data_IF_004336549305
#
_entry.id   IF_004336549305
#
_cell.length_a   1.000
_cell.length_b   1.000
_cell.length_c   1.000
_cell.angle_alpha   90.00
_cell.angle_beta   90.00
_cell.angle_gamma   90.00
#
_symmetry.space_group_name_H-M   'P 1'
#
loop_
_entity.id
_entity.type
_entity.pdbx_description
1 polymer ?
#
# COMPACT_ATOMS: atom_id res chain seq x y z
N UNK A 1 -35.38 55.67 -47.29
CA UNK A 1 -33.44 54.51 -47.06
C UNK A 1 -33.21 54.73 -46.19
N UNK A 2 -33.43 53.53 -44.94
CA UNK A 2 -32.68 52.79 -43.69
C UNK A 2 -31.22 52.17 -44.00
N UNK A 3 -30.27 52.96 -43.10
CA UNK A 3 -28.58 52.48 -43.31
C UNK A 3 -28.54 51.28 -42.59
N UNK A 4 -27.85 50.27 -43.47
CA UNK A 4 -27.02 49.02 -42.93
C UNK A 4 -26.55 49.67 -41.49
N UNK A 5 -25.91 48.79 -40.54
CA UNK A 5 -25.30 48.45 -39.54
C UNK A 5 -24.34 47.30 -40.18
N UNK A 6 -23.00 47.09 -39.36
CA UNK A 6 -22.23 46.07 -39.75
C UNK A 6 -21.99 44.76 -39.14
N UNK A 7 -22.41 43.61 -39.27
CA UNK A 7 -22.67 42.60 -38.01
C UNK A 7 -21.17 42.30 -37.86
N UNK A 8 -20.72 42.68 -36.35
CA UNK A 8 -19.37 41.83 -35.93
C UNK A 8 -19.79 40.59 -35.70
N UNK A 9 -18.93 39.40 -36.32
CA UNK A 9 -18.76 38.42 -36.02
C UNK A 9 -18.23 37.98 -34.91
N UNK A 10 -18.94 37.29 -34.13
CA UNK A 10 -18.74 36.99 -32.62
C UNK A 10 -18.12 35.57 -32.89
N UNK A 11 -16.68 35.67 -33.04
CA UNK A 11 -15.84 34.30 -32.58
C UNK A 11 -15.97 33.43 -31.66
N UNK A 12 -17.02 32.47 -31.44
CA UNK A 12 -16.78 31.25 -30.17
C UNK A 12 -15.99 30.64 -29.77
N UNK A 13 -14.80 31.01 -28.92
CA UNK A 13 -13.42 30.93 -28.42
C UNK A 13 -14.30 29.51 -28.46
N UNK A 14 -13.94 28.10 -28.90
CA UNK A 14 -14.50 26.96 -28.57
C UNK A 14 -13.14 26.29 -27.66
N UNK A 15 -13.78 26.39 -26.48
CA UNK A 15 -12.85 25.70 -25.54
C UNK A 15 -12.47 24.03 -25.80
N UNK A 16 -10.71 24.37 -26.50
CA UNK A 16 -10.83 22.85 -26.94
C UNK A 16 -11.10 21.86 -25.68
N UNK A 17 -11.64 21.33 -25.47
CA UNK A 17 -12.17 19.96 -24.75
C UNK A 17 -11.08 18.90 -25.48
N UNK A 18 -9.84 18.76 -24.54
CA UNK A 18 -8.95 17.66 -24.69
C UNK A 18 -9.05 16.79 -25.40
N UNK A 19 -9.11 15.71 -26.03
CA UNK A 19 -9.62 14.51 -26.59
C UNK A 19 -9.51 13.84 -25.10
N UNK A 20 -10.19 12.78 -24.74
CA UNK A 20 -10.42 11.79 -23.30
C UNK A 20 -8.60 11.24 -23.61
N UNK A 21 -8.14 11.12 -22.45
CA UNK A 21 -6.97 10.49 -22.47
C UNK A 21 -7.11 9.22 -22.87
N UNK A 22 -6.36 8.47 -23.53
CA UNK A 22 -6.78 6.60 -24.02
C UNK A 22 -6.54 6.08 -22.82
N UNK A 23 -7.70 5.29 -22.16
CA UNK A 23 -7.67 4.44 -20.83
C UNK A 23 -6.30 3.61 -20.57
N UNK A 24 -5.75 3.12 -21.98
CA UNK A 24 -5.52 1.83 -22.10
C UNK A 24 -3.43 2.20 -21.93
N UNK A 25 -2.48 3.44 -21.69
CA UNK A 25 -1.85 2.94 -21.57
C UNK A 25 -1.78 3.21 -20.06
N UNK A 26 -0.51 2.35 -19.09
CA UNK A 26 -0.13 2.58 -17.91
C UNK A 26 0.26 3.99 -17.90
N UNK A 27 -0.54 4.54 -17.36
CA UNK A 27 0.50 6.19 -16.75
C UNK A 27 0.80 5.83 -15.64
N UNK A 28 1.94 4.83 -15.13
CA UNK A 28 2.86 5.11 -13.88
C UNK A 28 3.39 3.73 -14.39
N UNK A 29 4.53 3.63 -12.97
CA UNK A 29 5.55 2.52 -13.45
C UNK A 29 5.37 2.00 -11.60
N UNK A 30 5.47 0.51 -11.47
CA UNK A 30 5.16 0.45 -10.17
C UNK A 30 6.57 -0.55 -9.56
N UNK A 31 7.01 -0.42 -8.64
CA UNK A 31 8.23 -1.23 -7.93
C UNK A 31 7.44 -2.17 -6.75
N UNK A 32 7.33 -3.16 -6.66
CA UNK A 32 7.31 -3.98 -5.83
C UNK A 32 8.25 -5.19 -5.04
N UNK A 33 7.89 -5.58 -3.85
CA UNK A 33 8.59 -6.57 -3.67
C UNK A 33 8.85 -6.83 -1.94
N UNK A 34 9.48 -7.59 -1.09
CA UNK A 34 9.21 -7.97 -0.09
C UNK A 34 10.24 -6.70 0.96
N UNK A 35 10.05 -6.55 2.18
CA UNK A 35 11.20 -5.97 2.40
C UNK A 35 12.33 -6.10 2.93
N UNK A 36 13.51 -5.65 2.46
CA UNK A 36 14.86 -5.52 2.60
C UNK A 36 15.00 -6.14 0.89
N UNK A 37 13.92 -6.22 -0.30
CA UNK A 37 14.46 -6.37 -1.19
C UNK A 37 15.34 -5.14 -2.17
N UNK A 38 15.53 -4.14 -1.83
CA UNK A 38 16.09 -3.06 -2.53
C UNK A 38 15.48 -2.12 -3.33
N UNK A 39 13.72 -2.10 -3.03
CA UNK A 39 13.20 -1.27 -3.93
C UNK A 39 13.69 0.52 -3.64
N UNK A 40 13.91 0.89 -2.76
CA UNK A 40 14.46 2.32 -2.37
C UNK A 40 15.87 2.64 -3.30
N UNK A 41 16.67 1.70 -3.45
CA UNK A 41 17.55 2.24 -4.58
C UNK A 41 17.64 1.95 -5.26
N UNK A 42 16.65 0.67 -6.33
CA UNK A 42 16.09 0.78 -7.44
C UNK A 42 15.22 2.20 -7.90
N UNK A 43 14.31 2.44 -6.63
CA UNK A 43 13.55 3.58 -7.16
C UNK A 43 14.17 4.93 -7.75
N UNK A 44 15.51 5.20 -6.79
CA UNK A 44 16.26 6.30 -6.45
C UNK A 44 17.20 6.22 -8.07
N UNK A 45 17.18 4.63 -8.07
CA UNK A 45 18.41 5.00 -9.96
C UNK A 45 17.62 5.19 -10.82
N UNK A 46 15.57 5.22 -10.44
CA UNK A 46 15.06 5.09 -11.76
C UNK A 46 14.71 6.88 -12.05
N UNK A 47 14.93 7.49 -11.07
CA UNK A 47 14.63 8.74 -10.48
C UNK A 47 15.85 9.82 -11.16
N UNK A 48 17.09 9.15 -11.06
CA UNK A 48 18.31 9.77 -11.57
C UNK A 48 18.62 9.85 -12.79
N UNK A 49 17.40 8.85 -13.58
CA UNK A 49 17.47 8.57 -14.94
C UNK A 49 16.38 9.34 -16.05
N UNK A 50 15.12 9.78 -15.08
CA UNK A 50 13.66 9.89 -15.51
C UNK A 50 12.90 10.99 -15.04
N UNK A 51 11.97 11.75 -15.46
CA UNK A 51 11.41 13.02 -14.63
C UNK A 51 10.49 11.86 -13.81
N UNK A 52 10.97 11.17 -12.95
CA UNK A 52 9.84 10.97 -11.85
C UNK A 52 9.42 11.58 -10.65
N UNK A 53 8.08 11.02 -10.00
CA UNK A 53 8.01 11.42 -8.73
C UNK A 53 7.40 10.28 -7.74
N UNK A 54 8.18 9.83 -6.38
CA UNK A 54 7.46 8.53 -6.02
C UNK A 54 6.42 8.78 -5.25
N UNK A 55 5.21 7.84 -5.12
CA UNK A 55 4.37 7.21 -4.70
C UNK A 55 4.70 6.15 -3.76
N UNK A 56 4.81 6.40 -2.29
CA UNK A 56 4.68 4.94 -1.48
C UNK A 56 3.56 4.33 -1.18
N UNK A 57 3.72 3.08 -1.78
CA UNK A 57 2.49 1.83 -1.67
C UNK A 57 2.95 0.96 -0.23
N UNK A 58 3.10 1.95 0.95
CA UNK A 58 3.73 1.48 2.53
C UNK A 58 2.45 1.60 3.43
N UNK A 59 2.65 1.51 4.43
CA UNK A 59 1.13 1.51 5.40
C UNK A 59 1.73 2.03 7.07
N UNK A 60 3.00 1.87 6.48
CA UNK A 60 3.58 2.23 7.56
C UNK A 60 4.05 3.28 7.50
N UNK A 61 4.81 4.14 6.28
CA UNK A 61 5.48 5.03 6.15
C UNK A 61 5.08 6.70 6.18
N UNK A 62 3.56 6.11 5.89
CA UNK A 62 2.58 7.45 6.10
C UNK A 62 2.14 7.83 7.64
N UNK A 63 3.17 7.40 8.36
CA UNK A 63 2.79 7.58 10.06
C UNK A 63 3.97 8.64 10.51
N UNK A 64 3.76 9.61 10.80
CA UNK A 64 4.67 10.79 11.46
C UNK A 64 5.55 10.09 12.55
N UNK A 65 6.68 10.46 13.25
CA UNK A 65 7.77 9.83 14.00
C UNK A 65 7.86 8.44 14.47
N UNK A 66 7.52 7.74 13.05
CA UNK A 66 7.92 6.15 12.86
C UNK A 66 8.76 6.04 11.95
N UNK A 67 10.36 6.14 11.79
CA UNK A 67 11.54 6.63 10.92
C UNK A 67 12.05 5.51 11.13
N UNK A 68 12.92 5.04 11.94
CA UNK A 68 13.48 4.25 12.36
C UNK A 68 13.27 2.64 11.83
N UNK A 69 12.05 2.48 12.79
CA UNK A 69 11.56 0.67 12.95
C UNK A 69 10.68 1.25 11.03
N UNK A 70 10.09 2.24 10.82
CA UNK A 70 10.11 1.40 8.93
C UNK A 70 11.08 1.80 8.52
N UNK A 71 12.26 1.98 8.48
CA UNK A 71 13.50 2.46 7.60
C UNK A 71 12.71 3.35 6.28
N UNK A 72 11.76 4.59 7.09
CA UNK A 72 12.23 5.94 6.28
C UNK A 72 13.23 6.37 5.42
N UNK A 73 12.84 6.20 4.21
CA UNK A 73 13.69 7.22 3.46
C UNK A 73 14.59 8.48 4.08
N UNK A 74 15.56 8.39 4.25
CA UNK A 74 16.67 9.79 5.05
C UNK A 74 16.68 11.48 4.37
N UNK A 75 16.55 12.10 4.80
CA UNK A 75 16.55 13.47 4.36
C UNK A 75 16.65 13.51 3.26
N UNK A 76 18.65 12.83 2.89
CA UNK A 76 18.69 13.26 1.75
C UNK A 76 17.98 12.39 0.66
N UNK A 77 17.75 11.20 0.57
CA UNK A 77 16.68 10.54 -0.14
C UNK A 77 15.65 11.20 -0.57
N UNK A 78 15.22 11.89 0.86
CA UNK A 78 13.44 12.76 0.46
C UNK A 78 14.14 14.23 -0.46
N UNK A 79 14.63 14.63 -0.27
CA UNK A 79 15.48 15.84 -0.67
C UNK A 79 15.69 15.34 -2.62
N UNK A 80 16.49 13.94 -2.83
CA UNK A 80 16.36 13.51 -3.92
C UNK A 80 15.42 13.81 -5.34
N UNK A 81 14.15 13.13 -4.41
CA UNK A 81 12.97 13.03 -5.36
C UNK A 81 12.11 13.08 -4.77
N UNK A 82 11.20 14.20 -5.20
CA UNK A 82 9.83 14.08 -4.49
C UNK A 82 9.09 12.65 -3.97
N UNK A 83 9.06 12.44 -3.23
CA UNK A 83 7.71 11.13 -2.03
C UNK A 83 7.19 11.90 -1.23
N UNK A 84 5.74 11.08 -2.03
CA UNK A 84 4.76 11.50 -1.75
C UNK A 84 3.86 10.07 -0.99
N UNK A 85 2.76 10.62 0.03
CA UNK A 85 2.04 9.44 0.79
C UNK A 85 3.26 9.25 2.20
N UNK A 86 4.10 10.20 2.69
CA UNK A 86 5.27 9.51 3.33
C UNK A 86 5.31 10.63 5.04
N UNK A 87 4.99 10.37 6.10
CA UNK A 87 4.76 11.50 7.22
C UNK A 87 3.18 12.10 6.85
N UNK A 88 2.52 11.37 6.34
CA UNK A 88 1.05 12.01 6.41
C UNK A 88 -0.11 11.97 7.57
N UNK A 89 0.54 11.01 8.45
CA UNK A 89 -0.50 10.66 8.79
C UNK A 89 -0.33 10.67 10.68
N UNK A 90 -0.96 11.04 11.59
CA UNK A 90 -0.96 10.96 12.81
C UNK A 90 -0.73 9.60 13.33
N UNK A 91 0.02 8.32 14.04
CA UNK A 91 -0.18 7.06 14.72
C UNK A 91 -1.10 6.96 15.26
N UNK A 92 -2.16 7.87 15.63
CA UNK A 92 -3.30 7.83 16.41
C UNK A 92 -4.35 7.33 15.72
N UNK A 93 -4.29 7.43 13.92
CA UNK A 93 -5.11 7.52 13.43
C UNK A 93 -4.79 6.45 11.83
N UNK A 94 -5.86 5.53 11.62
CA UNK A 94 -5.45 4.63 11.31
C UNK A 94 -5.69 5.23 9.39
N UNK A 95 -4.75 4.34 8.27
CA UNK A 95 -4.65 4.75 7.11
C UNK A 95 -5.19 3.71 5.96
N UNK A 96 -6.42 3.72 5.62
CA UNK A 96 -7.26 2.18 4.85
C UNK A 96 -6.58 2.23 3.58
N UNK A 97 -6.92 0.75 2.66
CA UNK A 97 -6.74 0.95 1.11
C UNK A 97 -7.35 1.96 0.72
N UNK A 98 -8.96 2.19 1.11
CA UNK A 98 -9.28 3.23 0.32
C UNK A 98 -8.92 4.56 0.47
N UNK A 99 -8.82 4.69 1.06
CA UNK A 99 -7.70 6.35 1.18
C UNK A 99 -6.29 6.09 0.61
N UNK A 100 -5.47 5.37 0.45
CA UNK A 100 -4.65 5.29 -0.06
C UNK A 100 -4.83 5.14 -1.73
N UNK A 101 -6.01 4.55 -2.07
CA UNK A 101 -6.64 4.22 -3.26
C UNK A 101 -6.86 5.96 -3.73
N UNK A 102 -7.55 6.62 -2.96
CA UNK A 102 -8.41 7.92 -3.38
C UNK A 102 -6.86 8.92 -3.83
N UNK A 103 -6.16 8.89 -2.58
CA UNK A 103 -4.88 9.93 -2.59
C UNK A 103 -3.71 9.68 -3.67
N UNK A 104 -3.26 8.29 -4.34
CA UNK A 104 -2.81 7.67 -5.15
C UNK A 104 -3.19 8.01 -6.38
N UNK A 105 -5.12 7.93 -6.93
CA UNK A 105 -5.14 8.03 -8.14
C UNK A 105 -4.91 10.06 -8.19
N UNK A 106 -5.57 10.15 -7.00
CA UNK A 106 -5.34 12.03 -7.09
C UNK A 106 -3.68 12.57 -7.43
N UNK A 107 -2.64 12.00 -6.69
CA UNK A 107 -1.04 12.39 -7.24
C UNK A 107 -0.66 11.88 -8.62
N UNK A 108 -1.44 10.19 -8.94
CA UNK A 108 -1.18 10.42 -10.41
C UNK A 108 -1.27 11.49 -11.42
N UNK A 109 -2.62 11.71 -11.23
CA UNK A 109 -2.83 12.93 -12.14
C UNK A 109 -2.21 14.28 -12.37
N UNK A 110 -2.11 14.67 -10.83
CA UNK A 110 -1.31 15.42 -10.39
C UNK A 110 0.48 15.77 -10.83
N UNK A 111 1.18 14.38 -10.55
CA UNK A 111 2.34 14.38 -11.00
C UNK A 111 2.37 14.23 -12.75
N UNK A 112 1.14 13.83 -13.66
CA UNK A 112 1.16 13.69 -15.04
C UNK A 112 1.25 15.15 -15.61
N UNK A 113 0.16 16.05 -14.59
CA UNK A 113 -0.31 17.23 -14.73
C UNK A 113 1.15 18.17 -15.13
N UNK A 114 2.15 17.78 -14.55
CA UNK A 114 3.62 18.42 -14.11
C UNK A 114 4.47 18.05 -15.30
N UNK A 115 3.49 16.76 -15.79
CA UNK A 115 4.76 15.94 -16.97
C UNK A 115 5.80 14.95 -16.57
N UNK A 116 5.15 14.78 -14.97
CA UNK A 116 6.62 13.90 -14.80
C UNK A 116 5.57 12.07 -14.84
N UNK A 117 6.38 11.19 -14.51
CA UNK A 117 5.64 10.11 -13.91
C UNK A 117 5.78 9.07 -13.17
N UNK A 118 4.71 9.13 -12.33
CA UNK A 118 4.46 8.49 -11.20
C UNK A 118 5.07 7.08 -11.37
N UNK A 119 5.76 7.11 -9.76
CA UNK A 119 6.48 5.68 -9.43
C UNK A 119 5.68 5.24 -8.22
N UNK A 120 5.12 4.07 -8.63
CA UNK A 120 4.64 3.44 -7.38
C UNK A 120 5.40 2.50 -7.31
N UNK A 121 6.24 2.75 -5.30
CA UNK A 121 7.02 2.20 -5.01
C UNK A 121 6.80 1.36 -3.37
N UNK A 122 6.49 0.38 -3.50
CA UNK A 122 6.20 -0.30 -1.84
C UNK A 122 6.38 -1.36 -1.33
N UNK A 123 5.46 -2.12 -0.48
CA UNK A 123 5.60 -3.46 0.16
C UNK A 123 3.82 -3.82 0.76
N UNK A 124 3.26 -3.10 0.63
CA UNK A 124 2.08 -3.26 0.91
C UNK A 124 0.74 -3.66 -0.15
N UNK A 125 0.77 -4.88 -0.38
CA UNK A 125 0.46 -5.46 -1.53
C UNK A 125 -1.20 -5.50 -1.36
N UNK A 126 -1.65 -5.25 -0.24
CA UNK A 126 -3.00 -5.22 -0.71
C UNK A 126 -3.55 -3.40 -0.98
N UNK A 127 -2.61 -2.43 -1.09
CA UNK A 127 -2.93 -1.76 -1.66
C UNK A 127 -2.58 -1.56 -3.03
N UNK A 128 -1.37 -2.40 -3.38
CA UNK A 128 -1.50 -2.43 -4.81
C UNK A 128 -2.65 -3.29 -5.59
N UNK A 129 -3.39 -3.83 -5.11
CA UNK A 129 -4.50 -4.36 -5.15
C UNK A 129 -5.71 -4.03 -5.57
N UNK A 130 -5.47 -2.61 -4.46
CA UNK A 130 -7.02 -2.00 -4.39
C UNK A 130 -6.64 -0.92 -5.22
N UNK A 131 -6.05 -0.53 -5.78
CA UNK A 131 -5.53 0.24 -7.07
C UNK A 131 -5.91 -0.53 -8.22
N UNK A 132 -5.07 -1.59 -8.32
CA UNK A 132 -5.31 -2.53 -9.71
C UNK A 132 -6.55 -3.17 -10.12
N UNK A 133 -7.10 -3.90 -9.14
CA UNK A 133 -7.98 -4.53 -9.20
C UNK A 133 -9.47 -4.06 -8.79
N UNK A 134 -9.51 -3.01 -8.49
CA UNK A 134 -9.99 -1.63 -7.70
C UNK A 134 -10.39 -2.36 -5.98
N UNK A 135 -11.50 -1.75 -5.24
CA UNK A 135 -12.04 -2.43 -3.84
C UNK A 135 -13.27 -2.30 -4.33
N UNK A 136 -13.63 -3.52 -3.16
CA UNK A 136 -15.73 -3.97 -3.24
C UNK A 136 -16.10 -3.00 -2.58
N UNK A 137 -17.11 -2.57 -3.23
CA UNK A 137 -18.15 -1.82 -2.77
C UNK A 137 -19.00 -2.07 -1.55
N UNK A 138 -18.17 -2.00 -0.36
CA UNK A 138 -18.16 -2.37 1.13
C UNK A 138 -18.27 -1.23 1.63
N UNK A 139 -19.44 -1.40 2.47
CA UNK A 139 -19.32 0.05 4.05
C UNK A 139 -18.46 0.36 4.25
N UNK A 140 -18.05 1.38 4.52
CA UNK A 140 -17.36 2.31 4.90
C UNK A 140 -17.70 1.85 6.57
N UNK A 141 -16.15 2.08 6.99
CA UNK A 141 -16.11 1.29 8.49
C UNK A 141 -17.03 2.18 9.63
N UNK A 142 -17.48 1.83 10.67
CA UNK A 142 -17.69 2.72 11.88
C UNK A 142 -17.49 2.29 13.02
N UNK A 143 -16.47 3.42 13.67
CA UNK A 143 -16.25 3.29 14.72
C UNK A 143 -17.47 3.13 16.01
N UNK A 144 -18.74 3.12 15.82
CA UNK A 144 -19.31 2.61 17.13
C UNK A 144 -19.51 1.25 16.96
N UNK A 145 -20.20 0.81 15.75
CA UNK A 145 -20.16 -0.35 15.40
C UNK A 145 -18.72 -1.24 15.72
N UNK A 146 -17.85 -0.94 15.41
CA UNK A 146 -16.10 -1.05 15.76
C UNK A 146 -16.08 -1.73 17.75
N UNK A 147 -16.77 -0.56 18.01
CA UNK A 147 -16.63 -0.25 19.42
C UNK A 147 -17.36 -1.65 20.28
N UNK A 148 -18.52 -2.01 19.54
CA UNK A 148 -19.69 -3.06 20.13
C UNK A 148 -18.98 -4.22 19.94
N UNK A 149 -18.10 -4.41 18.53
CA UNK A 149 -17.85 -5.37 18.34
C UNK A 149 -16.74 -6.31 19.30
N UNK A 150 -16.08 -4.84 19.76
CA UNK A 150 -14.36 -5.06 20.59
C UNK A 150 -15.50 -5.22 22.15
N UNK A 151 -16.31 -4.97 22.55
CA UNK A 151 -16.53 -4.83 23.75
C UNK A 151 -17.32 -6.33 23.65
N UNK A 152 -17.87 -6.95 22.62
CA UNK A 152 -18.77 -8.40 22.91
C UNK A 152 -17.43 -9.26 22.60
N UNK A 153 -16.16 -9.08 22.00
CA UNK A 153 -14.88 -9.78 22.04
C UNK A 153 -14.53 -10.02 23.31
N UNK A 154 -14.35 -8.85 24.24
CA UNK A 154 -14.12 -8.89 25.28
C UNK A 154 -14.77 -9.49 26.29
N UNK A 155 -16.07 -9.74 26.01
CA UNK A 155 -17.18 -10.44 26.89
C UNK A 155 -16.88 -11.99 27.29
N UNK A 156 -17.45 -12.68 25.20
CA UNK A 156 -17.20 -13.81 24.75
C UNK A 156 -16.02 -14.40 24.49
N UNK A 157 -15.21 -13.72 24.05
CA UNK A 157 -13.83 -14.41 22.87
C UNK A 157 -14.45 -14.13 21.45
N UNK A 158 -13.06 -14.14 20.98
CA UNK A 158 -13.36 -14.52 19.48
C UNK A 158 -13.78 -15.75 18.73
N UNK A 159 -13.57 -16.77 19.42
CA UNK A 159 -14.03 -18.31 18.69
C UNK A 159 -15.87 -17.85 18.92
N UNK A 160 -16.57 -17.25 19.95
CA UNK A 160 -17.60 -17.20 20.19
C UNK A 160 -18.19 -15.96 19.05
N UNK A 161 -17.33 -14.86 18.72
CA UNK A 161 -17.98 -14.16 17.13
C UNK A 161 -17.66 -14.87 16.05
N UNK A 162 -16.54 -15.43 15.91
CA UNK A 162 -17.01 -16.58 14.81
C UNK A 162 -17.64 -17.62 14.72
N UNK A 163 -18.57 -18.01 15.66
CA UNK A 163 -20.00 -18.81 15.26
C UNK A 163 -20.63 -18.15 15.20
N UNK A 164 -21.04 -16.80 15.48
CA UNK A 164 -21.79 -15.99 15.05
C UNK A 164 -21.93 -15.17 14.11
N UNK A 165 -20.37 -15.08 13.68
CA UNK A 165 -20.14 -14.93 12.27
C UNK A 165 -20.85 -16.22 10.58
N UNK A 166 -20.53 -17.02 11.89
CA UNK A 166 -20.73 -18.45 10.74
C UNK A 166 -22.05 -18.80 10.28
N UNK A 167 -22.93 -17.97 11.24
CA UNK A 167 -24.37 -17.65 11.08
C UNK A 167 -25.06 -17.00 10.00
N UNK A 168 -24.05 -15.99 10.08
CA UNK A 168 -24.67 -14.82 8.81
C UNK A 168 -24.18 -14.73 7.82
N UNK A 169 -22.84 -15.13 7.60
CA UNK A 169 -21.89 -15.00 6.95
C UNK A 169 -20.91 -16.77 6.58
N UNK A 170 -21.47 -18.04 6.74
CA UNK A 170 -20.87 -19.04 6.66
C UNK A 170 -19.24 -19.73 5.44
N UNK A 171 -19.50 -18.66 4.73
CA UNK A 171 -18.58 -18.56 3.53
C UNK A 171 -17.19 -18.01 4.01
N UNK A 172 -17.47 -16.77 4.62
CA UNK A 172 -16.81 -16.11 4.81
C UNK A 172 -16.05 -17.38 6.50
N UNK A 173 -16.52 -16.84 7.17
CA UNK A 173 -16.58 -17.90 8.00
C UNK A 173 -15.76 -19.21 8.31
N UNK A 174 -15.98 -19.94 7.19
CA UNK A 174 -15.43 -21.51 7.17
C UNK A 174 -14.00 -20.80 6.20
N UNK A 175 -13.49 -19.80 6.20
CA UNK A 175 -11.90 -18.95 5.75
C UNK A 175 -11.29 -18.48 6.61
N UNK A 176 -11.78 -18.18 7.81
CA UNK A 176 -11.25 -17.69 8.69
C UNK A 176 -10.93 -18.82 9.76
N UNK A 177 -9.56 -18.64 10.86
CA UNK A 177 -9.01 -19.34 12.10
C UNK A 177 -10.31 -18.33 12.89
N UNK A 178 -11.01 -19.27 14.12
CA UNK A 178 -11.57 -18.85 15.37
C UNK A 178 -10.91 -17.48 16.41
N UNK A 179 -9.34 -17.25 15.82
CA UNK A 179 -8.58 -16.28 16.50
C UNK A 179 -8.68 -14.92 15.53
N UNK A 180 -8.81 -14.97 14.25
CA UNK A 180 -8.48 -13.86 13.43
C UNK A 180 -9.36 -12.76 13.76
N UNK A 181 -9.26 -11.94 14.76
CA UNK A 181 -9.77 -11.03 15.28
C UNK A 181 -10.05 -9.89 14.08
N UNK A 182 -9.51 -9.35 13.60
CA UNK A 182 -9.29 -8.34 12.31
C UNK A 182 -10.56 -8.89 11.49
N UNK A 183 -10.28 -9.79 10.98
CA UNK A 183 -11.30 -10.40 9.60
C UNK A 183 -12.62 -10.57 10.25
N UNK A 184 -12.66 -11.43 11.11
CA UNK A 184 -13.81 -11.51 12.47
C UNK A 184 -14.72 -10.22 12.20
N UNK A 185 -13.75 -9.63 12.86
CA UNK A 185 -14.45 -8.13 13.08
C UNK A 185 -14.63 -7.20 11.70
N UNK A 186 -14.34 -7.48 10.92
CA UNK A 186 -14.85 -6.50 9.62
C UNK A 186 -16.01 -7.56 8.97
N UNK A 187 -15.92 -8.70 8.90
CA UNK A 187 -17.06 -9.31 8.20
C UNK A 187 -18.49 -9.03 9.02
N UNK A 188 -18.42 -8.96 10.07
CA UNK A 188 -19.38 -8.48 11.80
C UNK A 188 -20.35 -7.21 10.83
N UNK A 189 -18.62 -6.23 10.89
CA UNK A 189 -19.57 -5.08 10.67
C UNK A 189 -19.80 -4.81 9.44
N UNK A 190 -19.50 -5.51 8.53
CA UNK A 190 -19.88 -5.01 6.73
C UNK A 190 -21.90 -5.74 7.27
N UNK A 191 -21.50 -7.12 8.05
CA UNK A 191 -22.94 -7.11 8.28
C UNK A 191 -24.11 -6.23 9.16
N UNK A 192 -23.21 -6.00 10.01
CA UNK A 192 -24.19 -5.30 11.01
C UNK A 192 -24.64 -3.46 10.28
N UNK A 193 -23.74 -3.56 9.24
CA UNK A 193 -23.69 -2.02 8.34
C UNK A 193 -24.94 -1.95 7.48
N UNK A 194 -25.00 -3.23 6.93
CA UNK A 194 -25.49 -3.26 5.61
C UNK A 194 -26.43 -4.34 5.24
N UNK A 195 -26.58 -5.31 6.69
CA UNK A 195 -27.41 -6.36 6.12
C UNK A 195 -26.90 -7.32 5.32
N UNK A 196 -25.61 -7.30 4.93
CA UNK A 196 -25.25 -8.48 4.19
C UNK A 196 -24.22 -9.04 4.27
N UNK A 197 -23.99 -10.18 4.31
CA UNK A 197 -22.36 -10.49 4.26
C UNK A 197 -21.62 -10.39 3.53
N UNK A 198 -20.45 -10.41 3.82
CA UNK A 198 -19.18 -9.83 3.30
C UNK A 198 -18.99 -10.76 2.15
N UNK A 199 -19.18 -11.90 2.02
CA UNK A 199 -18.88 -12.91 0.69
C UNK A 199 -20.34 -11.82 -0.99
N UNK A 200 -21.13 -11.20 0.04
CA UNK A 200 -21.80 -10.69 -1.12
C UNK A 200 -21.29 -10.00 -2.07
N UNK A 201 -20.31 -8.66 -1.14
CA UNK A 201 -19.88 -7.83 -2.07
C UNK A 201 -18.65 -8.32 -2.89
N UNK A 202 -17.70 -9.62 -2.23
CA UNK A 202 -16.86 -10.00 -3.51
C UNK A 202 -17.12 -10.90 -4.32
N UNK A 203 -18.56 -11.37 -4.32
CA UNK A 203 -19.10 -11.75 -5.84
C UNK A 203 -19.54 -11.30 -6.69
N UNK A 204 -20.23 -9.54 -6.10
CA UNK A 204 -20.51 -8.71 -7.05
C UNK A 204 -19.30 -8.29 -7.84
N UNK A 205 -18.33 -7.96 -7.21
CA UNK A 205 -17.24 -6.77 -7.79
C UNK A 205 -16.37 -7.48 -8.22
N UNK A 206 -16.06 -9.10 -8.29
CA UNK A 206 -15.47 -9.74 -9.01
C UNK A 206 -16.05 -9.62 -10.22
N UNK A 207 -17.47 -9.57 -10.82
CA UNK A 207 -17.57 -9.40 -12.34
C UNK A 207 -17.93 -7.76 -12.98
N UNK A 208 -17.78 -6.91 -11.66
CA UNK A 208 -18.01 -5.16 -12.47
C UNK A 208 -16.78 -4.71 -12.47
N UNK A 209 -15.52 -5.19 -11.76
CA UNK A 209 -14.04 -4.47 -11.62
C UNK A 209 -12.83 -4.76 -12.54
N UNK A 210 -13.72 -5.50 -13.27
CA UNK A 210 -12.76 -5.78 -14.78
C UNK A 210 -13.46 -5.08 -15.85
N UNK A 211 -14.47 -4.60 -15.81
CA UNK A 211 -14.79 -3.97 -16.81
C UNK A 211 -14.89 -2.36 -16.72
N UNK A 212 -14.63 -1.85 -15.50
CA UNK A 212 -14.86 0.01 -15.55
C UNK A 212 -13.33 0.57 -14.79
N UNK A 213 -12.34 -0.47 -14.33
CA UNK A 213 -11.25 -0.14 -13.67
C UNK A 213 -10.15 0.24 -14.74
N UNK A 214 -9.90 1.59 -15.13
CA UNK A 214 -9.34 2.35 -15.85
C UNK A 214 -7.37 1.65 -15.54
N UNK A 215 -7.09 0.86 -14.76
CA UNK A 215 -5.77 0.43 -14.29
C UNK A 215 -5.61 -1.22 -14.33
N UNK A 216 -6.63 -1.79 -14.82
CA UNK A 216 -6.77 -3.19 -15.47
C UNK A 216 -5.46 -3.75 -15.82
N UNK A 217 -4.57 -2.94 -16.60
CA UNK A 217 -3.78 -3.12 -17.18
C UNK A 217 -2.41 -2.92 -16.49
N UNK A 218 -2.36 -2.41 -15.52
CA UNK A 218 -1.19 -1.43 -14.81
C UNK A 218 -0.88 -3.10 -13.88
N UNK A 219 -0.96 -4.04 -13.28
CA UNK A 219 -0.32 -5.23 -13.79
C UNK A 219 0.89 -5.20 -14.31
N UNK A 220 0.73 -5.05 -15.57
CA UNK A 220 2.24 -4.90 -16.87
C UNK A 220 3.22 -4.42 -16.91
N UNK A 221 2.95 -3.09 -16.22
CA UNK A 221 3.35 -2.16 -15.65
C UNK A 221 4.72 -2.37 -13.97
N UNK A 222 4.40 -3.41 -13.52
CA UNK A 222 4.70 -4.06 -12.29
C UNK A 222 5.97 -4.46 -12.20
N UNK A 223 6.94 -4.01 -11.77
CA UNK A 223 8.12 -4.66 -11.44
C UNK A 223 8.44 -5.12 -10.45
N UNK A 224 8.46 -6.24 -9.83
CA UNK A 224 8.79 -7.38 -9.16
C UNK A 224 10.24 -7.50 -8.55
N UNK A 225 10.97 -7.16 -7.59
CA UNK A 225 12.37 -7.26 -6.61
C UNK A 225 11.64 -9.06 -6.10
N UNK A 226 11.76 -9.85 -6.69
CA UNK A 226 12.03 -11.20 -5.71
C UNK A 226 13.31 -11.74 -5.62
N UNK A 227 13.75 -12.60 -4.36
CA UNK A 227 14.68 -13.00 -4.19
C UNK A 227 14.41 -14.76 -4.93
N UNK A 228 15.23 -15.40 -5.63
CA UNK A 228 15.66 -16.63 -5.97
C UNK A 228 16.12 -17.46 -4.70
N UNK A 229 16.98 -17.10 -3.68
CA UNK A 229 17.43 -17.69 -2.76
C UNK A 229 16.91 -17.03 -1.18
N UNK A 230 16.10 -17.31 -0.42
CA UNK A 230 15.56 -17.17 0.88
C UNK A 230 16.66 -16.87 1.84
N UNK A 231 18.03 -17.58 2.00
CA UNK A 231 18.58 -17.33 3.07
C UNK A 231 19.02 -15.88 2.98
N UNK A 232 19.50 -15.26 1.56
CA UNK A 232 19.98 -14.09 1.01
C UNK A 232 19.23 -12.90 1.85
N UNK A 233 17.83 -13.05 2.07
CA UNK A 233 16.34 -12.30 2.27
C UNK A 233 16.30 -12.27 3.53
N UNK A 234 17.24 -13.46 4.23
CA UNK A 234 16.47 -13.53 5.57
C UNK A 234 17.50 -12.88 6.38
N UNK A 235 19.18 -13.43 5.83
CA UNK A 235 20.28 -12.40 6.18
C UNK A 235 20.36 -10.67 6.17
N UNK A 236 19.29 -10.30 5.11
CA UNK A 236 19.28 -8.70 4.80
C UNK A 236 18.45 -8.52 6.02
N UNK A 237 17.45 -9.07 6.68
CA UNK A 237 16.49 -8.42 7.43
C UNK A 237 16.73 -8.81 8.50
N UNK A 238 17.74 -9.27 9.03
CA UNK A 238 18.53 -9.40 10.32
C UNK A 238 19.63 -8.32 10.11
N UNK A 239 20.45 -8.14 9.36
CA UNK A 239 21.23 -6.85 8.93
C UNK A 239 20.38 -5.52 9.22
N UNK A 240 19.32 -5.56 8.19
CA UNK A 240 18.43 -4.01 8.52
C UNK A 240 17.61 -3.97 9.91
N UNK A 241 17.60 -5.49 10.65
CA UNK A 241 17.17 -5.02 12.30
C UNK A 241 17.97 -4.74 13.10
N UNK A 242 18.94 -5.35 12.69
CA UNK A 242 20.09 -5.50 13.44
C UNK A 242 21.12 -3.74 13.56
N UNK A 243 20.78 -2.57 12.17
CA UNK A 243 20.90 -1.56 12.01
C UNK A 243 19.56 -0.72 12.45
N UNK A 244 18.33 -1.09 12.45
CA UNK A 244 17.21 -0.52 13.27
C UNK A 244 17.88 -0.57 14.69
N UNK A 245 17.90 -1.10 15.38
CA UNK A 245 18.52 -1.10 17.02
C UNK A 245 19.25 -0.27 17.26
N UNK A 246 20.90 -0.33 16.36
CA UNK A 246 21.82 0.39 16.53
C UNK A 246 21.32 2.04 16.51
N UNK A 247 20.78 2.20 15.46
CA UNK A 247 20.35 3.69 15.23
C UNK A 247 19.02 4.20 16.15
N UNK A 248 18.82 3.65 17.36
CA UNK A 248 18.17 4.14 18.25
C UNK A 248 16.28 3.63 18.05
N UNK A 249 16.12 2.71 17.22
CA UNK A 249 14.83 2.43 17.52
C UNK A 249 13.94 1.70 18.59
N UNK A 250 14.95 1.69 20.02
CA UNK A 250 13.89 1.69 21.36
C UNK A 250 13.50 3.05 21.71
N UNK A 251 14.71 3.72 21.11
CA UNK A 251 14.29 5.39 21.65
C UNK A 251 12.78 5.69 21.04
N UNK A 252 12.92 5.49 19.80
CA UNK A 252 12.06 6.16 18.87
C UNK A 252 10.31 5.38 19.64
N UNK A 253 10.24 4.44 20.06
CA UNK A 253 9.05 3.57 20.63
C UNK A 253 9.11 4.14 21.64
N UNK A 254 10.05 4.08 22.40
CA UNK A 254 9.80 4.75 23.47
C UNK A 254 9.02 6.28 24.03
N UNK A 255 9.72 7.02 22.69
CA UNK A 255 8.93 8.55 22.39
C UNK A 255 7.69 8.51 22.04
N UNK A 256 7.44 7.33 21.46
CA UNK A 256 5.94 6.93 20.83
C UNK A 256 5.16 6.96 21.73
N UNK A 257 5.51 5.84 22.98
CA UNK A 257 4.83 5.42 24.11
C UNK A 257 4.64 6.53 24.99
N UNK A 258 5.96 7.46 25.31
CA UNK A 258 5.59 8.79 26.19
C UNK A 258 4.23 9.57 25.67
N UNK A 259 3.93 9.60 24.53
CA UNK A 259 2.84 10.79 24.02
C UNK A 259 2.02 10.48 25.26
N UNK A 260 1.29 8.86 25.45
CA UNK A 260 0.43 8.42 26.47
C UNK A 260 -1.52 8.62 25.29
N UNK A 261 -1.43 8.84 24.75
CA UNK A 261 -2.45 8.22 23.70
C UNK A 261 -2.50 7.19 22.48
N UNK A 262 -1.15 6.36 22.53
CA UNK A 262 -1.01 5.50 21.61
C UNK A 262 -1.27 4.11 22.57
N UNK A 263 -1.93 3.16 21.79
CA UNK A 263 -1.97 1.59 22.41
C UNK A 263 -1.34 0.50 21.33
N UNK A 264 -0.86 -0.66 21.87
CA UNK A 264 -0.98 -1.46 21.20
C UNK A 264 -1.67 -2.06 20.00
N UNK A 265 -3.17 -1.88 20.01
CA UNK A 265 -4.41 -2.69 19.24
C UNK A 265 -4.00 -1.41 18.07
N UNK A 266 -3.31 -0.19 18.07
CA UNK A 266 -3.57 0.51 17.05
C UNK A 266 -2.73 0.23 15.76
N UNK A 267 -3.19 0.39 14.05
CA UNK A 267 -2.73 -0.06 13.49
C UNK A 267 -1.23 0.43 12.98
N UNK A 268 -0.74 1.77 13.63
CA UNK A 268 0.33 2.13 13.46
C UNK A 268 1.68 1.29 14.53
N UNK A 269 1.12 1.18 15.71
CA UNK A 269 1.52 0.06 16.90
C UNK A 269 1.96 -1.61 16.48
N UNK A 270 1.00 -1.96 15.25
CA UNK A 270 0.69 -3.27 15.27
C UNK A 270 1.67 -3.62 14.00
N UNK A 271 2.52 -2.00 13.54
CA UNK A 271 3.57 -2.59 12.48
C UNK A 271 4.40 -3.23 12.92
N UNK A 272 5.10 -4.34 12.47
CA UNK A 272 6.10 -5.20 12.48
C UNK A 272 7.32 -4.46 12.70
N UNK A 273 8.54 -4.71 13.82
CA UNK A 273 8.80 -4.47 14.73
C UNK A 273 8.51 -3.47 15.84
N UNK A 274 7.72 -2.05 15.46
CA UNK A 274 6.75 -1.34 16.60
C UNK A 274 6.01 -2.53 17.59
N UNK A 275 5.10 -3.55 16.88
CA UNK A 275 4.50 -4.22 17.63
C UNK A 275 5.71 -5.16 18.83
N UNK A 276 6.59 -5.72 18.13
CA UNK A 276 7.22 -6.42 18.88
C UNK A 276 8.21 -5.53 20.20
N UNK A 277 8.61 -4.55 19.99
CA UNK A 277 9.29 -3.50 21.17
C UNK A 277 8.14 -2.69 21.85
N UNK A 278 6.88 -2.28 21.20
CA UNK A 278 5.71 -2.37 22.31
C UNK A 278 5.62 -3.55 23.61
N UNK A 279 5.84 -4.90 23.03
CA UNK A 279 5.59 -5.86 24.13
C UNK A 279 6.50 -5.99 24.87
N UNK A 280 7.72 -6.05 24.54
CA UNK A 280 9.34 -5.55 25.14
C UNK A 280 9.05 -4.54 26.43
N UNK A 281 8.85 -3.32 25.89
CA UNK A 281 8.34 -2.21 27.10
C UNK A 281 7.14 -2.64 28.05
N UNK A 282 6.24 -3.43 27.57
CA UNK A 282 5.20 -3.71 28.43
C UNK A 282 5.54 -5.24 29.09
N UNK A 283 6.41 -5.79 29.08
CA UNK A 283 7.22 -6.98 29.52
C UNK A 283 6.77 -7.96 29.29
N UNK A 284 5.45 -7.48 28.40
CA UNK A 284 5.15 -9.29 27.10
C UNK A 284 5.92 -10.32 26.89
N UNK A 285 7.24 -9.54 26.57
CA UNK A 285 8.39 -9.87 25.58
C UNK A 285 9.74 -9.84 26.57
N UNK A 286 10.34 -11.22 26.84
CA UNK A 286 11.99 -10.54 27.49
C UNK A 286 12.48 -9.85 26.65
N UNK A 287 13.19 -8.88 27.14
CA UNK A 287 14.07 -7.90 26.12
C UNK A 287 14.76 -8.11 25.30
N UNK A 288 15.77 -9.47 25.98
CA UNK A 288 16.87 -10.03 24.80
C UNK A 288 15.98 -11.45 23.86
N UNK A 289 14.76 -10.97 23.73
CA UNK A 289 14.39 -11.52 22.60
C UNK A 289 13.94 -11.04 21.63
N UNK A 290 13.64 -9.69 21.82
CA UNK A 290 13.16 -8.78 20.85
C UNK A 290 13.75 -8.84 19.66
N UNK A 291 14.86 -8.85 19.65
CA UNK A 291 16.08 -9.10 18.02
C UNK A 291 15.31 -10.02 17.49
N UNK A 292 15.35 -11.27 18.06
CA UNK A 292 14.66 -12.01 17.38
C UNK A 292 13.30 -12.43 16.91
N UNK A 293 12.74 -11.83 17.55
CA UNK A 293 10.86 -11.89 17.59
C UNK A 293 10.50 -11.18 16.30
N UNK A 294 11.63 -9.67 16.18
CA UNK A 294 11.32 -9.14 15.18
C UNK A 294 11.79 -9.76 14.27
N UNK A 295 12.91 -9.99 13.95
CA UNK A 295 13.54 -10.67 12.90
C UNK A 295 12.49 -11.91 12.31
N UNK A 296 11.74 -12.51 13.25
CA UNK A 296 11.02 -13.55 12.91
C UNK A 296 9.77 -12.98 12.36
N UNK A 297 9.08 -11.82 12.76
CA UNK A 297 7.92 -11.47 12.25
C UNK A 297 7.87 -10.73 11.27
N UNK A 298 9.28 -10.22 10.43
CA UNK A 298 9.78 -9.57 9.65
C UNK A 298 9.44 -10.52 8.33
N UNK A 299 10.42 -11.34 8.95
CA UNK A 299 10.46 -13.06 7.59
C UNK A 299 9.29 -13.16 7.63
N UNK A 300 8.37 -13.10 8.56
CA UNK A 300 7.04 -14.05 8.10
C UNK A 300 6.00 -12.85 6.89
N UNK A 301 6.06 -11.81 7.45
CA UNK A 301 5.87 -10.18 6.58
C UNK A 301 6.44 -10.65 4.98
N UNK A 302 7.69 -10.39 4.63
CA UNK A 302 8.10 -10.88 3.82
C UNK A 302 7.66 -12.39 2.87
N UNK A 303 7.60 -13.62 3.70
CA UNK A 303 6.43 -14.61 3.11
C UNK A 303 5.74 -13.85 2.41
N UNK A 304 4.54 -13.17 3.42
CA UNK A 304 3.16 -12.78 2.95
C UNK A 304 3.91 -12.03 1.50
N UNK A 305 4.30 -10.77 1.44
CA UNK A 305 4.36 -10.01 0.11
C UNK A 305 4.98 -10.91 -0.82
N UNK A 306 5.49 -11.83 -0.65
CA UNK A 306 6.07 -12.64 -1.85
C UNK A 306 4.76 -13.55 -2.14
N UNK A 307 4.32 -14.09 -1.41
CA UNK A 307 2.93 -15.25 -1.87
C UNK A 307 2.06 -14.30 -2.74
N UNK A 308 1.73 -13.20 -1.98
CA UNK A 308 0.76 -11.93 -2.84
C UNK A 308 1.08 -11.55 -4.15
N UNK A 309 2.81 -11.37 -4.46
CA UNK A 309 3.39 -11.21 -5.55
C UNK A 309 2.72 -12.13 -6.85
N UNK A 310 3.08 -13.65 -5.77
CA UNK A 310 2.88 -14.60 -6.91
C UNK A 310 1.41 -14.60 -7.53
N UNK A 311 0.42 -14.11 -6.67
CA UNK A 311 -1.06 -14.12 -7.19
C UNK A 311 -1.05 -13.00 -8.31
N UNK A 312 -0.08 -11.92 -8.62
CA UNK A 312 0.00 -11.31 -9.85
C UNK A 312 0.85 -11.89 -11.01
N UNK A 313 0.11 -12.57 -12.31
CA UNK A 313 0.87 -13.38 -12.77
C UNK A 313 1.77 -12.23 -13.76
N UNK A 314 1.11 -11.22 -14.04
CA UNK A 314 1.41 -10.11 -14.94
C UNK A 314 2.44 -8.93 -14.74
N UNK A 315 3.38 -9.99 -13.23
CA UNK A 315 4.24 -8.97 -12.92
C UNK A 315 5.72 -8.96 -14.09
N UNK A 316 6.28 -8.62 -13.75
CA UNK A 316 7.58 -8.24 -14.09
C UNK A 316 8.68 -8.69 -13.33
N UNK A 317 9.00 -10.07 -13.21
CA UNK A 317 10.04 -10.20 -11.88
C UNK A 317 11.34 -10.47 -12.29
N UNK A 318 11.98 -9.58 -11.34
CA UNK A 318 13.72 -9.39 -10.90
C UNK A 318 14.22 -9.84 -10.21
N UNK A 319 15.10 -10.99 -10.05
CA UNK A 319 16.00 -11.66 -9.07
C UNK A 319 16.72 -10.46 -8.51
N UNK A 320 15.84 -10.08 -7.01
CA UNK A 320 17.35 -8.92 -6.51
C UNK A 320 18.20 -9.55 -5.75
N UNK A 321 18.42 -10.96 -5.61
CA UNK A 321 19.49 -11.49 -5.09
C UNK A 321 20.80 -11.41 -6.05
N UNK A 322 20.62 -11.15 -7.70
CA UNK A 322 21.42 -11.12 -8.42
C UNK A 322 22.37 -9.86 -8.79
N UNK A 323 23.78 -10.02 -8.42
CA UNK A 323 24.38 -8.89 -9.16
C UNK A 323 23.74 -7.92 -9.98
N UNK A 324 23.20 -7.99 -11.12
CA UNK A 324 22.58 -7.49 -12.51
C UNK A 324 20.99 -6.84 -11.49
N UNK A 325 20.56 -7.23 -10.79
CA UNK A 325 19.29 -6.72 -10.40
C UNK A 325 18.93 -5.32 -10.66
N UNK A 326 19.43 -4.63 -10.43
CA UNK A 326 19.33 -3.13 -10.70
C UNK A 326 19.84 -2.84 -11.62
N UNK A 327 20.39 -3.09 -13.05
CA UNK A 327 20.73 -3.21 -14.38
C UNK A 327 19.44 -3.41 -14.81
N UNK A 328 18.94 -4.76 -14.85
CA UNK A 328 17.11 -5.39 -14.95
C UNK A 328 16.05 -4.59 -14.66
N UNK A 329 15.98 -3.97 -13.50
CA UNK A 329 15.12 -3.17 -13.24
C UNK A 329 14.81 -1.84 -14.31
N UNK A 330 16.31 -1.04 -14.23
CA UNK A 330 16.60 0.04 -15.25
C UNK A 330 16.14 -0.43 -16.35
N UNK A 331 16.53 -1.57 -17.40
CA UNK A 331 15.87 -1.90 -18.81
C UNK A 331 14.77 -2.25 -18.82
N UNK A 332 13.98 -3.07 -17.77
CA UNK A 332 12.45 -2.74 -17.58
C UNK A 332 11.64 -1.50 -17.41
N UNK A 333 12.53 -0.66 -17.17
CA UNK A 333 11.91 0.41 -16.64
C UNK A 333 11.63 1.79 -18.70
N UNK A 334 12.86 0.95 -19.13
CA UNK A 334 13.12 2.01 -19.91
C UNK A 334 12.16 1.50 -21.05
N UNK A 335 11.93 0.21 -21.52
CA UNK A 335 10.97 -0.38 -21.98
C UNK A 335 9.51 -0.35 -21.99
N UNK A 336 9.26 0.04 -20.73
CA UNK A 336 8.23 0.19 -20.13
C UNK A 336 7.57 1.57 -20.74
N UNK A 337 8.49 2.85 -20.14
CA UNK A 337 8.45 4.12 -20.77
C UNK A 337 8.38 4.64 -22.70
N UNK A 338 9.08 3.27 -23.36
CA UNK A 338 9.18 3.50 -24.58
C UNK A 338 7.73 3.06 -25.31
N UNK A 339 7.45 2.17 -24.44
CA UNK A 339 5.93 1.57 -24.52
C UNK A 339 4.66 2.54 -25.17
N UNK A 340 5.25 3.59 -23.39
CA UNK A 340 3.63 4.63 -23.34
C UNK A 340 4.23 5.40 -24.52
N UNK A 341 4.89 5.76 -25.22
CA UNK A 341 5.60 7.09 -26.27
C UNK A 341 4.88 6.42 -27.41
N UNK A 342 5.02 5.27 -27.54
CA UNK A 342 4.34 4.79 -29.18
C UNK A 342 2.61 4.22 -29.25
N UNK A 343 1.71 4.91 -27.88
CA UNK A 343 0.68 4.81 -28.35
C UNK A 343 -0.02 6.13 -27.81
N UNK A 344 0.67 7.13 -28.23
CA UNK A 344 0.19 8.35 -28.41
C UNK A 344 0.08 8.51 -29.90
N UNK A 345 -0.89 9.02 -30.69
CA UNK A 345 -1.06 9.21 -32.35
C UNK A 345 -0.58 10.28 -32.52
N UNK A 346 -0.24 10.84 -33.40
CA UNK A 346 0.80 12.28 -33.89
C UNK A 346 -0.66 13.50 -33.62
#
# INVERSE_FOLDING_TARGET
MPRRLPRHCLESGALKVRPPVNPLTPDHIAIAGPTAAGKTAAALAIAERWPVEIISVDSALVYRGMDIGTAKPSAAELASVPHHLVDIRDPLHAYSAAEFVLDAQRLMRDIHARGKLPLLVGGTMLYFKALFDGLDDMPKADAAVRARIAAQALAKGWPALHAELAVVDPVTAARLEPQDSQRISRALEVFMISGQPLAFFQKKNAAKNIANNPYTDCHRALISLEPTDRSWLHARIAQRFDAMLAAGFMDEVKALRARGDLHADLPSIRCVGYRQAWEALDGALPMNELRDKGIFATRQLAKRQITWLRSMPQRQVVACDEPTALQQVLDKTQALIASFTRTTPP
#
